data_IF_202523225162
#
_entry.id   IF_202523225162
#
_cell.length_a   1.000
_cell.length_b   1.000
_cell.length_c   1.000
_cell.angle_alpha   90.00
_cell.angle_beta   90.00
_cell.angle_gamma   90.00
#
_symmetry.space_group_name_H-M   'P 1'
#
loop_
_entity.id
_entity.type
_entity.pdbx_description
1 polymer ?
#
# COMPACT_ATOMS: atom_id res chain seq x y z
N UNK A 1 11.56 7.27 16.81
CA UNK A 1 12.63 8.53 16.18
C UNK A 1 13.07 8.98 15.32
N UNK A 2 13.73 7.69 14.21
CA UNK A 2 14.02 8.28 12.97
C UNK A 2 12.82 8.36 12.17
N UNK A 3 11.55 7.35 12.15
CA UNK A 3 10.38 7.68 11.69
C UNK A 3 9.54 9.10 11.71
N UNK A 4 9.62 9.66 13.28
CA UNK A 4 9.38 10.67 13.64
C UNK A 4 9.68 11.97 12.68
N UNK A 5 11.35 12.03 12.48
CA UNK A 5 11.99 12.81 12.27
C UNK A 5 11.98 12.95 10.70
N UNK A 6 11.90 11.39 9.94
CA UNK A 6 11.49 11.71 8.71
C UNK A 6 10.17 11.56 8.36
N UNK A 7 9.03 11.56 8.76
CA UNK A 7 7.78 12.35 8.74
C UNK A 7 7.18 13.45 9.33
N UNK A 8 8.50 13.94 9.84
CA UNK A 8 8.69 16.08 9.90
C UNK A 8 9.43 16.60 9.17
N UNK A 9 9.96 15.95 8.29
CA UNK A 9 10.82 16.51 7.12
C UNK A 9 10.71 16.32 5.78
N UNK A 10 10.63 14.91 5.04
CA UNK A 10 10.57 14.57 4.27
C UNK A 10 8.83 14.91 3.80
N UNK A 11 7.69 15.00 4.35
CA UNK A 11 6.43 15.45 3.62
C UNK A 11 6.51 16.77 3.07
N UNK A 12 6.94 17.86 4.09
CA UNK A 12 6.71 19.14 3.57
C UNK A 12 7.79 19.52 2.35
N UNK A 13 9.14 18.84 2.39
CA UNK A 13 9.67 19.03 1.36
C UNK A 13 8.55 18.23 0.05
N UNK A 14 9.25 17.08 0.25
CA UNK A 14 8.09 16.47 -0.74
C UNK A 14 6.38 17.57 -1.90
N UNK A 15 6.14 17.58 -0.51
CA UNK A 15 4.68 18.18 -1.12
C UNK A 15 5.25 20.26 -1.96
N UNK A 16 6.50 20.97 -1.26
CA UNK A 16 6.99 21.25 -1.93
C UNK A 16 7.48 21.39 -3.25
N UNK A 17 7.92 20.16 -3.78
CA UNK A 17 8.52 19.97 -4.74
C UNK A 17 8.10 19.25 -5.89
N UNK A 18 6.64 18.49 -5.33
CA UNK A 18 5.36 17.79 -6.21
C UNK A 18 4.35 18.05 -6.36
N UNK A 19 3.90 18.71 -5.37
CA UNK A 19 3.07 19.35 -5.30
C UNK A 19 1.29 18.56 -5.53
N UNK A 20 1.48 17.38 -4.74
CA UNK A 20 0.19 16.02 -4.87
C UNK A 20 -1.03 16.69 -4.75
N UNK A 21 -1.62 16.45 -5.57
CA UNK A 21 -3.28 16.59 -5.47
C UNK A 21 -3.45 15.32 -4.47
N UNK A 22 -4.36 16.19 -3.49
CA UNK A 22 -4.65 14.84 -2.43
C UNK A 22 -6.51 15.51 -2.50
N UNK A 23 -7.30 14.32 -2.58
CA UNK A 23 -8.88 14.47 -2.33
C UNK A 23 -8.96 13.47 -1.08
N UNK A 24 -10.63 13.54 -0.53
CA UNK A 24 -10.93 12.53 0.39
C UNK A 24 -10.10 12.51 1.76
N UNK A 25 -9.02 13.28 2.33
CA UNK A 25 -8.64 13.40 3.64
C UNK A 25 -9.26 12.94 4.94
N UNK A 26 -10.47 13.44 4.77
CA UNK A 26 -11.24 13.33 5.77
C UNK A 26 -12.05 12.16 5.54
N UNK A 27 -11.81 10.80 4.99
CA UNK A 27 -11.81 9.90 4.75
C UNK A 27 -11.37 8.93 5.64
N UNK A 28 -9.71 9.49 6.28
CA UNK A 28 -9.20 9.04 6.85
C UNK A 28 -9.51 8.65 8.19
N UNK A 29 -9.17 7.14 8.62
CA UNK A 29 -9.92 7.26 9.79
C UNK A 29 -8.40 7.37 11.15
N UNK A 30 -9.65 8.98 11.90
CA UNK A 30 -7.80 9.34 13.13
C UNK A 30 -7.58 8.24 13.48
N UNK A 31 -7.93 7.40 14.14
CA UNK A 31 -7.59 6.49 15.45
C UNK A 31 -8.36 5.10 14.60
N UNK A 32 -7.67 3.64 15.92
CA UNK A 32 -8.17 2.68 15.13
C UNK A 32 -7.32 1.66 13.96
N UNK A 33 -7.21 0.77 13.89
CA UNK A 33 -6.41 -0.22 12.84
C UNK A 33 -7.25 -0.28 11.48
N UNK A 34 -6.89 0.60 10.24
CA UNK A 34 -7.11 0.67 8.91
C UNK A 34 -6.27 0.35 7.43
N UNK A 35 -7.11 -0.57 7.22
CA UNK A 35 -6.19 -1.26 5.67
C UNK A 35 -6.38 -0.07 4.58
N UNK A 36 -5.23 0.54 4.70
CA UNK A 36 -4.76 1.30 3.27
C UNK A 36 -4.76 0.39 2.44
N UNK A 37 -5.64 0.19 0.97
CA UNK A 37 -5.70 -0.58 -0.20
C UNK A 37 -5.19 0.20 -1.57
N UNK A 38 -4.45 0.53 -2.20
CA UNK A 38 -4.35 0.96 -3.16
C UNK A 38 -3.81 0.42 -4.50
N UNK A 39 -3.55 1.02 -5.83
CA UNK A 39 -3.30 0.55 -6.69
C UNK A 39 -1.76 0.19 -6.85
N UNK A 40 -0.73 -0.75 -7.50
CA UNK A 40 0.75 -0.17 -7.21
C UNK A 40 0.83 0.15 -8.64
N UNK A 41 1.50 1.20 -9.13
CA UNK A 41 2.20 1.23 -10.52
C UNK A 41 3.71 1.73 -10.30
N UNK A 42 3.70 2.13 -9.12
CA UNK A 42 5.41 2.47 -9.08
C UNK A 42 6.10 2.06 -7.41
N UNK A 43 7.20 2.53 -7.47
CA UNK A 43 8.48 2.11 -6.50
C UNK A 43 7.73 3.28 -5.36
N UNK A 44 7.65 4.55 -6.18
CA UNK A 44 7.20 6.12 -4.98
C UNK A 44 5.72 6.14 -4.57
N UNK A 45 4.53 5.06 -4.98
CA UNK A 45 3.40 4.63 -4.04
C UNK A 45 3.91 4.21 -2.66
N UNK A 46 4.77 3.55 -2.40
CA UNK A 46 5.56 3.70 -0.66
C UNK A 46 6.16 4.21 -0.79
N UNK A 47 6.90 4.93 -1.54
CA UNK A 47 6.93 6.86 -0.96
C UNK A 47 5.97 8.03 -0.55
N UNK A 48 4.76 8.08 -1.58
CA UNK A 48 4.19 9.09 -1.14
C UNK A 48 2.60 8.74 -0.86
N UNK A 49 2.43 7.64 -0.35
CA UNK A 49 1.50 7.61 0.36
C UNK A 49 1.51 7.68 1.68
N UNK A 50 2.57 7.03 2.40
CA UNK A 50 3.16 7.20 3.96
C UNK A 50 3.61 9.01 4.17
N UNK A 51 3.65 9.58 2.92
CA UNK A 51 4.27 10.79 3.14
C UNK A 51 2.87 11.90 3.41
N UNK A 52 1.80 11.35 2.49
CA UNK A 52 0.50 12.10 2.39
C UNK A 52 -0.65 11.81 3.71
N UNK A 53 -0.62 10.38 3.96
CA UNK A 53 -1.63 10.04 5.15
C UNK A 53 -1.32 10.70 6.08
N UNK A 54 -1.88 11.75 7.48
CA UNK A 54 -1.51 12.15 8.01
C UNK A 54 -1.17 11.42 9.48
N UNK A 55 -1.35 9.90 9.60
CA UNK A 55 -0.71 9.29 10.33
C UNK A 55 0.07 7.64 9.90
N UNK A 56 0.83 7.45 10.87
CA UNK A 56 1.71 6.41 10.84
C UNK A 56 1.07 5.17 9.70
N UNK A 57 1.17 4.59 8.48
CA UNK A 57 1.09 3.75 7.71
C UNK A 57 2.09 2.92 7.41
N UNK A 58 1.83 1.75 7.69
CA UNK A 58 2.76 0.20 8.05
C UNK A 58 3.35 -0.06 6.42
N UNK A 59 4.15 -0.54 6.14
CA UNK A 59 4.29 -1.38 4.93
C UNK A 59 4.86 -2.55 4.72
N UNK A 60 4.98 -3.53 4.43
CA UNK A 60 5.76 -4.49 4.26
C UNK A 60 6.65 -4.20 2.98
N UNK A 61 7.87 -4.19 2.94
CA UNK A 61 9.30 -4.31 1.85
C UNK A 61 9.86 -5.15 2.11
N UNK A 62 10.84 -5.49 0.84
CA UNK A 62 11.66 -6.76 0.56
C UNK A 62 12.28 -6.39 1.33
N UNK A 63 13.28 -7.59 1.82
CA UNK A 63 14.31 -7.54 2.99
C UNK A 63 15.38 -7.30 2.46
N UNK A 64 15.71 -6.92 1.63
CA UNK A 64 17.00 -6.73 0.83
C UNK A 64 17.50 -5.64 0.78
N UNK A 65 16.21 -4.84 0.78
CA UNK A 65 16.39 -3.09 1.26
C UNK A 65 16.55 -2.78 2.98
N UNK A 66 16.87 -3.66 3.48
CA UNK A 66 17.08 -3.55 4.76
C UNK A 66 18.28 -4.17 5.28
N UNK A 67 18.76 -5.59 4.22
CA UNK A 67 20.29 -5.94 4.51
C UNK A 67 21.43 -5.97 3.31
N UNK A 68 21.54 -4.88 3.12
CA UNK A 68 22.35 -4.36 2.44
C UNK A 68 23.50 -4.06 3.29
N UNK A 69 25.03 -3.93 2.73
CA UNK A 69 25.95 -3.40 3.59
C UNK A 69 26.89 -2.60 3.08
N UNK A 70 27.37 -1.28 3.80
CA UNK A 70 28.08 -0.38 3.64
C UNK A 70 27.47 1.00 3.81
N UNK A 71 27.86 2.04 2.95
CA UNK A 71 26.95 3.24 3.15
C UNK A 71 25.63 3.24 2.82
N UNK A 72 25.83 2.40 1.39
CA UNK A 72 24.34 2.36 0.69
C UNK A 72 23.27 1.59 1.47
N UNK A 73 23.55 0.61 2.40
CA UNK A 73 22.82 -0.05 2.44
C UNK A 73 22.43 -0.02 3.79
N UNK A 74 23.27 1.03 4.78
CA UNK A 74 22.68 1.89 5.81
C UNK A 74 21.91 3.10 5.24
N UNK A 75 21.57 3.35 4.46
CA UNK A 75 20.67 5.07 4.11
C UNK A 75 19.77 4.11 3.36
N UNK A 76 19.84 3.14 2.30
CA UNK A 76 18.39 2.31 2.26
C UNK A 76 17.49 1.68 3.71
N UNK A 77 18.61 1.01 4.45
CA UNK A 77 18.11 0.92 5.67
C UNK A 77 17.02 1.74 6.43
N UNK A 78 17.65 2.89 6.86
CA UNK A 78 17.46 4.02 7.63
C UNK A 78 16.09 4.92 6.88
N UNK A 79 16.14 4.82 5.39
CA UNK A 79 15.25 5.37 4.39
C UNK A 79 13.94 4.14 4.79
N UNK A 80 13.88 3.43 4.91
CA UNK A 80 12.95 2.46 4.60
C UNK A 80 12.01 2.27 5.78
N UNK A 81 13.06 2.44 7.00
CA UNK A 81 12.56 2.12 8.37
C UNK A 81 11.83 3.64 8.96
N UNK A 82 12.27 4.98 7.91
CA UNK A 82 11.55 6.28 8.42
C UNK A 82 10.53 6.03 7.62
N UNK A 83 9.90 5.30 6.99
CA UNK A 83 8.59 5.17 6.19
C UNK A 83 8.00 4.39 6.80
N UNK A 84 8.23 3.97 7.74
CA UNK A 84 7.73 3.12 8.25
C UNK A 84 7.56 1.31 7.76
N UNK A 85 8.27 1.21 6.92
CA UNK A 85 8.55 -0.20 6.98
C UNK A 85 8.99 -1.20 7.27
N UNK A 86 8.43 -2.49 7.23
CA UNK A 86 8.68 -4.05 7.93
C UNK A 86 9.54 -4.65 6.85
N UNK A 87 10.42 -5.51 7.21
CA UNK A 87 11.21 -6.27 6.06
C UNK A 87 10.28 -7.77 6.31
N UNK A 88 10.32 -7.99 4.83
CA UNK A 88 9.31 -9.67 5.00
C UNK A 88 10.63 -10.06 3.49
N UNK A 89 10.95 -11.48 3.91
CA UNK A 89 11.08 -12.30 2.90
C UNK A 89 9.82 -12.52 1.91
N UNK A 90 10.22 -11.81 0.54
CA UNK A 90 8.56 -12.46 -0.45
C UNK A 90 9.00 -13.69 -1.15
N UNK A 91 9.81 -14.78 -1.00
CA UNK A 91 10.68 -15.93 -2.13
C UNK A 91 9.64 -17.43 -1.28
N UNK A 92 8.92 -17.23 -0.55
CA UNK A 92 8.68 -18.71 -0.16
C UNK A 92 7.29 -18.20 0.81
N UNK A 93 6.14 -19.48 0.61
CA UNK A 93 4.67 -19.71 1.12
C UNK A 93 4.53 -19.34 2.40
N UNK A 94 5.85 -19.43 3.37
CA UNK A 94 5.96 -19.31 5.01
C UNK A 94 5.91 -17.69 5.09
N UNK A 95 6.47 -16.69 4.27
CA UNK A 95 6.82 -15.34 4.32
C UNK A 95 5.09 -14.67 4.14
N UNK A 96 4.42 -15.73 3.31
CA UNK A 96 2.63 -15.20 2.87
C UNK A 96 2.50 -15.16 4.23
N UNK A 97 2.58 -16.06 5.05
CA UNK A 97 1.82 -16.30 6.30
C UNK A 97 2.25 -15.50 7.19
N UNK A 98 3.92 -15.26 7.24
CA UNK A 98 4.19 -14.22 8.42
C UNK A 98 3.61 -12.83 8.05
N UNK A 99 3.78 -12.62 6.82
CA UNK A 99 3.18 -10.96 5.98
C UNK A 99 2.20 -11.10 7.17
N UNK A 100 0.83 -11.77 6.70
CA UNK A 100 -0.31 -11.62 7.36
C UNK A 100 -0.36 -11.76 9.07
N UNK A 101 0.27 -12.04 9.87
CA UNK A 101 0.43 -12.27 11.06
C UNK A 101 1.46 -10.59 11.01
N UNK A 102 2.14 -10.30 10.76
CA UNK A 102 2.62 -8.97 11.01
C UNK A 102 1.79 -7.77 10.91
N UNK A 103 0.80 -8.09 9.65
CA UNK A 103 -0.44 -6.92 9.76
C UNK A 103 -1.25 -7.04 10.70
N UNK A 104 -1.62 -8.22 11.00
CA UNK A 104 -2.75 -8.34 11.90
C UNK A 104 -2.43 -7.86 13.15
N UNK A 105 -1.04 -7.94 13.50
CA UNK A 105 -0.41 -6.92 14.88
C UNK A 105 -0.21 -5.81 14.40
N UNK A 106 -0.18 -4.98 13.49
CA UNK A 106 -0.32 -3.15 13.21
C UNK A 106 -1.46 -3.12 13.61
N UNK A 107 -2.71 -4.03 12.88
CA UNK A 107 -3.79 -3.61 13.12
C UNK A 107 -4.88 -3.50 14.58
N UNK A 108 -3.70 -4.75 15.51
CA UNK A 108 -4.49 -4.72 16.22
C UNK A 108 -3.47 -3.85 17.41
N UNK A 109 -2.94 -2.89 17.18
CA UNK A 109 -2.55 -2.02 17.43
C UNK A 109 -3.24 -0.38 17.57
N UNK A 110 -3.77 -0.29 16.55
CA UNK A 110 -4.49 0.46 15.82
C UNK A 110 -4.15 1.25 14.95
N UNK A 111 -2.86 0.89 14.35
CA UNK A 111 -2.36 1.49 13.63
C UNK A 111 -2.65 1.15 12.16
N UNK A 112 -2.42 2.23 10.79
CA UNK A 112 -2.65 2.26 9.56
C UNK A 112 -1.62 0.72 8.68
N UNK A 113 -2.32 0.27 7.84
CA UNK A 113 -1.60 -1.12 7.35
C UNK A 113 -2.05 -0.96 5.94
N UNK A 114 -0.33 -0.16 4.68
CA UNK A 114 -0.73 -0.17 3.54
C UNK A 114 -0.41 -1.72 2.85
N UNK A 115 -1.39 -2.38 1.93
CA UNK A 115 -1.21 -2.86 0.94
C UNK A 115 -2.16 -2.79 -0.35
N UNK A 116 -1.20 -3.67 -1.36
CA UNK A 116 -1.11 -3.19 -3.02
C UNK A 116 -2.24 -4.88 -3.00
N UNK A 117 -3.21 -4.90 -3.37
CA UNK A 117 -4.11 -6.23 -3.56
C UNK A 117 -3.90 -6.62 -5.01
N UNK A 118 -3.02 -5.91 -5.93
CA UNK A 118 -2.73 -6.55 -6.66
C UNK A 118 -1.70 -7.53 -6.63
N UNK A 119 -0.62 -7.21 -5.61
CA UNK A 119 0.42 -8.02 -5.67
C UNK A 119 1.62 -7.68 -6.16
N UNK A 120 1.82 -6.92 -7.07
CA UNK A 120 3.13 -6.55 -7.86
C UNK A 120 2.23 -5.23 -9.12
N UNK A 121 3.95 -4.47 -9.17
CA UNK A 121 3.47 -3.45 -9.79
C UNK A 121 2.99 -3.63 -11.08
N UNK A 122 1.93 -2.86 -11.36
CA UNK A 122 1.32 -2.65 -12.77
C UNK A 122 2.36 -2.16 -14.11
N UNK A 123 2.78 -2.45 -14.77
CA UNK A 123 3.77 -2.15 -16.02
C UNK A 123 3.21 -1.46 -17.26
N UNK A 124 1.80 -1.90 -17.31
CA UNK A 124 1.28 -1.58 -18.54
C UNK A 124 0.00 -0.07 -18.13
N UNK A 125 -0.12 0.16 -16.51
CA UNK A 125 -0.85 1.00 -16.22
C UNK A 125 -2.32 0.92 -16.07
N UNK A 126 -2.69 -0.90 -16.03
CA UNK A 126 -3.82 -1.26 -15.94
C UNK A 126 -3.95 -1.43 -14.54
N UNK A 127 -5.08 -1.47 -13.77
CA UNK A 127 -5.75 -2.29 -12.89
C UNK A 127 -5.37 -3.68 -12.86
N UNK A 128 -4.56 -4.47 -12.10
CA UNK A 128 -4.78 -6.24 -12.07
C UNK A 128 -6.02 -6.50 -11.34
N UNK A 129 -6.21 -7.65 -11.56
CA UNK A 129 -6.98 -8.12 -10.58
C UNK A 129 -6.55 -8.81 -9.03
N UNK A 130 -7.79 -8.04 -7.84
CA UNK A 130 -6.98 -8.37 -6.58
C UNK A 130 -6.74 -9.95 -6.13
N UNK A 131 -5.75 -10.17 -5.33
CA UNK A 131 -5.23 -11.31 -4.41
C UNK A 131 -6.19 -11.09 -3.05
N UNK A 132 -6.79 -12.01 -2.79
CA UNK A 132 -7.95 -11.74 -1.24
C UNK A 132 -6.86 -11.63 -0.53
N UNK A 133 -5.71 -11.46 -0.42
CA UNK A 133 -4.90 -11.21 1.05
C UNK A 133 -5.59 -9.73 1.89
N UNK A 134 -5.62 -8.81 1.18
CA UNK A 134 -6.93 -7.83 1.64
C UNK A 134 -8.09 -7.93 2.64
N UNK A 135 -8.97 -8.92 2.12
CA UNK A 135 -9.92 -9.50 2.52
C UNK A 135 -9.93 -10.33 3.83
N UNK A 136 -8.91 -11.29 3.52
CA UNK A 136 -8.40 -12.02 4.85
C UNK A 136 -8.06 -11.24 5.76
N UNK A 137 -7.22 -10.57 5.63
CA UNK A 137 -6.97 -9.26 6.99
C UNK A 137 -8.04 -8.36 7.25
N UNK A 138 -8.83 -8.04 6.34
CA UNK A 138 -10.12 -7.28 6.89
C UNK A 138 -11.24 -7.92 7.91
N UNK A 139 -11.72 -9.62 7.27
CA UNK A 139 -12.83 -10.35 8.14
C UNK A 139 -12.06 -11.08 9.38
N UNK A 140 -10.53 -10.94 9.40
CA UNK A 140 -10.14 -11.53 10.48
C UNK A 140 -9.49 -10.38 11.46
N UNK A 141 -9.61 -9.08 10.83
CA UNK A 141 -9.64 -8.14 12.14
C UNK A 141 -10.66 -7.36 12.64
N UNK A 142 -11.41 -7.29 11.38
CA UNK A 142 -12.69 -6.80 11.59
C UNK A 142 -12.34 -5.22 11.46
N UNK A 143 -10.94 -4.72 10.72
CA UNK A 143 -10.74 -3.43 10.35
C UNK A 143 -11.38 -3.19 8.65
N UNK A 144 -11.54 -1.95 8.69
CA UNK A 144 -12.18 -0.95 7.37
C UNK A 144 -10.81 -1.50 6.89
N UNK A 145 -11.25 -0.81 5.54
CA UNK A 145 -10.81 -0.99 4.25
C UNK A 145 -10.76 0.76 3.74
N UNK A 146 -9.81 1.14 3.49
CA UNK A 146 -9.70 2.73 2.85
C UNK A 146 -9.16 2.25 1.38
N UNK A 147 -10.02 2.87 0.34
CA UNK A 147 -9.74 2.21 -0.60
C UNK A 147 -8.59 3.46 -1.43
N UNK A 148 -7.75 3.39 -2.08
CA UNK A 148 -6.93 4.78 -2.45
C UNK A 148 -5.96 4.40 -4.11
N UNK A 149 -7.05 5.65 -4.63
CA UNK A 149 -6.48 5.86 -6.35
C UNK A 149 -5.29 6.58 -6.27
N UNK A 150 -4.27 5.90 -6.93
CA UNK A 150 -2.67 6.60 -7.03
C UNK A 150 -2.85 6.79 -8.56
N UNK A 151 -2.44 8.19 -9.04
CA UNK A 151 -2.06 8.59 -10.41
C UNK A 151 -1.16 9.40 -10.77
N UNK A 152 -0.55 8.92 -11.71
CA UNK A 152 0.57 9.62 -12.25
C UNK A 152 2.12 8.75 -11.32
N UNK A 153 2.21 8.19 -10.42
CA UNK A 153 3.54 7.75 -9.73
C UNK A 153 4.38 7.27 -10.70
N UNK A 154 3.68 6.33 -11.75
CA UNK A 154 4.46 5.51 -12.75
C UNK A 154 4.84 6.45 -13.92
N UNK A 155 4.78 8.26 -13.92
CA UNK A 155 5.34 8.90 -14.45
C UNK A 155 6.57 9.96 -13.61
N UNK A 156 5.92 9.95 -12.27
CA UNK A 156 7.25 9.88 -11.25
C UNK A 156 8.16 9.45 -11.32
N UNK A 157 8.54 7.87 -10.91
CA UNK A 157 8.84 7.54 -10.87
C UNK A 157 8.84 6.27 -11.83
N UNK A 158 9.55 6.20 -13.48
CA UNK A 158 8.95 5.13 -14.14
C UNK A 158 9.85 3.59 -14.00
N UNK A 159 9.39 2.94 -14.60
CA UNK A 159 10.16 1.44 -13.98
C UNK A 159 11.39 1.43 -14.85
N UNK A 160 12.84 1.08 -13.90
CA UNK A 160 13.98 0.64 -14.42
C UNK A 160 14.82 2.57 -14.10
N UNK A 161 13.48 3.01 -13.85
CA UNK A 161 14.57 5.13 -13.06
C UNK A 161 14.81 4.79 -11.71
N UNK A 162 16.45 5.44 -11.67
CA UNK A 162 16.55 5.51 -10.35
C UNK A 162 16.24 6.62 -9.08
N UNK A 163 15.87 7.26 -10.01
CA UNK A 163 15.44 8.75 -9.40
C UNK A 163 14.12 9.15 -9.89
N UNK A 164 12.97 10.06 -8.90
CA UNK A 164 11.93 10.74 -9.22
C UNK A 164 12.40 11.64 -10.17
N UNK A 165 10.82 11.85 -10.90
CA UNK A 165 11.15 12.89 -12.28
C UNK A 165 10.16 14.46 -11.31
N UNK A 166 9.95 15.27 -12.21
CA UNK A 166 8.78 16.36 -11.96
C UNK A 166 7.43 15.43 -12.61
N UNK A 167 6.61 14.93 -12.17
CA UNK A 167 5.44 14.63 -12.57
C UNK A 167 4.17 15.17 -11.60
N UNK A 168 3.03 15.07 -11.90
CA UNK A 168 1.61 15.53 -11.56
C UNK A 168 1.58 14.09 -11.03
N UNK A 169 0.99 14.48 -9.51
CA UNK A 169 0.32 12.87 -8.85
C UNK A 169 -0.66 13.47 -7.78
N UNK A 170 -1.39 12.61 -8.19
CA UNK A 170 -3.30 12.52 -7.47
C UNK A 170 -2.91 11.41 -6.21
N UNK A 171 -3.55 11.38 -5.42
CA UNK A 171 -4.14 10.81 -4.32
C UNK A 171 -5.03 10.71 -4.17
N UNK A 172 -6.22 10.14 -3.93
CA UNK A 172 -7.53 9.70 -3.87
C UNK A 172 -8.17 8.65 -2.71
N UNK A 173 -8.38 9.31 -1.73
CA UNK A 173 -9.28 8.59 -0.74
C UNK A 173 -10.69 8.09 -0.73
N UNK A 174 -10.66 7.11 -0.98
CA UNK A 174 -11.89 6.99 -0.94
C UNK A 174 -13.27 6.58 0.10
N UNK A 175 -14.41 6.71 0.60
CA UNK A 175 -15.02 5.71 1.49
C UNK A 175 -14.66 4.38 2.37
N UNK A 176 -14.41 4.27 3.66
CA UNK A 176 -14.10 3.36 4.14
C UNK A 176 -15.07 2.13 4.03
N UNK A 177 -14.60 1.00 3.41
CA UNK A 177 -15.33 0.06 3.30
C UNK A 177 -15.60 -0.84 4.39
N UNK A 178 -16.65 -0.79 5.40
CA UNK A 178 -16.44 -1.40 6.76
C UNK A 178 -17.09 -2.96 6.21
N UNK A 179 -16.47 -3.91 7.05
CA UNK A 179 -16.62 -5.10 7.30
C UNK A 179 -17.63 -5.80 8.41
N UNK A 180 -17.71 -5.52 9.44
CA UNK A 180 -19.14 -6.00 10.49
C UNK A 180 -19.33 -7.21 9.78
N UNK A 181 -20.39 -7.51 9.87
CA UNK A 181 -21.29 -8.73 10.31
C UNK A 181 -21.66 -9.03 8.32
N UNK A 182 -21.34 -8.08 7.07
CA UNK A 182 -21.94 -8.28 6.19
C UNK A 182 -21.66 -9.68 5.60
N UNK A 183 -20.89 -10.35 5.98
CA UNK A 183 -20.40 -11.96 5.36
C UNK A 183 -20.39 -12.83 6.32
N UNK A 184 -21.59 -12.61 7.67
CA UNK A 184 -21.55 -14.01 8.14
C UNK A 184 -22.21 -15.01 7.63
N UNK A 185 -21.88 -16.08 7.98
CA UNK A 185 -22.37 -17.54 7.96
C UNK A 185 -21.79 -17.75 6.07
N UNK A 186 -21.20 -16.97 5.51
CA UNK A 186 -20.85 -17.08 3.86
C UNK A 186 -19.48 -17.89 4.18
N UNK A 187 -19.58 -19.17 2.93
CA UNK A 187 -17.99 -19.74 3.13
C UNK A 187 -17.17 -18.67 2.64
N UNK A 188 -15.67 -18.73 3.64
CA UNK A 188 -14.75 -17.91 3.45
C UNK A 188 -14.16 -17.62 2.17
N UNK A 189 -14.10 -18.87 0.94
CA UNK A 189 -13.43 -18.15 0.32
C UNK A 189 -14.25 -17.20 -0.76
N UNK A 190 -15.59 -17.30 -0.69
CA UNK A 190 -16.33 -16.54 -1.31
C UNK A 190 -16.57 -15.19 -0.61
N UNK A 191 -16.65 -15.05 0.90
CA UNK A 191 -16.29 -13.52 1.50
C UNK A 191 -15.74 -13.09 1.21
N UNK A 192 -14.10 -13.71 1.14
CA UNK A 192 -12.95 -13.26 0.68
C UNK A 192 -12.90 -12.50 -0.83
N UNK A 193 -13.69 -13.02 -1.80
CA UNK A 193 -13.36 -13.04 -2.82
C UNK A 193 -14.53 -11.92 -3.44
N UNK A 194 -15.51 -11.73 -3.19
CA UNK A 194 -16.31 -10.64 -2.70
C UNK A 194 -16.21 -9.19 -1.99
N UNK A 195 -15.85 -9.29 -1.31
CA UNK A 195 -15.02 -8.66 -0.20
C UNK A 195 -13.89 -7.90 -1.44
N UNK A 196 -13.03 -8.38 -1.53
CA UNK A 196 -11.69 -8.02 -2.44
C UNK A 196 -11.96 -7.48 -3.89
N UNK A 197 -13.29 -8.31 -4.67
CA UNK A 197 -13.83 -7.30 -5.62
C UNK A 197 -14.45 -5.83 -5.16
N UNK A 198 -15.12 -5.75 -4.32
CA UNK A 198 -15.56 -4.64 -4.06
C UNK A 198 -14.77 -3.62 -3.69
N UNK A 199 -13.16 -4.18 -2.91
CA UNK A 199 -11.86 -3.27 -3.01
C UNK A 199 -11.49 -2.77 -4.11
N UNK A 200 -11.04 -3.51 -5.27
CA UNK A 200 -10.96 -3.25 -6.36
C UNK A 200 -11.70 -2.05 -7.55
N UNK A 201 -12.78 -2.54 -7.47
CA UNK A 201 -13.88 -1.87 -7.97
C UNK A 201 -13.49 -0.22 -7.19
N UNK A 202 -13.55 0.10 -6.36
CA UNK A 202 -13.48 1.27 -5.35
C UNK A 202 -12.25 2.07 -6.02
N UNK A 203 -10.97 1.46 -5.76
CA UNK A 203 -9.80 1.66 -6.42
C UNK A 203 -10.16 1.79 -7.78
N UNK A 204 -10.85 0.87 -8.91
CA UNK A 204 -10.78 1.29 -9.97
C UNK A 204 -11.46 2.89 -10.24
N UNK A 205 -12.35 3.19 -9.62
CA UNK A 205 -13.65 4.15 -9.20
C UNK A 205 -12.49 5.64 -9.10
N UNK A 206 -11.40 5.05 -7.86
CA UNK A 206 -11.00 6.20 -7.65
C UNK A 206 -9.13 6.57 -8.92
N UNK A 207 -8.71 5.50 -9.18
CA UNK A 207 -7.38 5.59 -10.04
C UNK A 207 -7.81 5.66 -11.73
N UNK A 208 -9.22 5.69 -12.02
CA UNK A 208 -9.41 6.05 -13.42
C UNK A 208 -8.54 4.75 -14.27
N UNK A 209 -7.94 3.55 -13.68
CA UNK A 209 -7.52 2.84 -14.45
C UNK A 209 -8.00 1.66 -15.48
N UNK A 210 -7.92 1.02 -16.43
CA UNK A 210 -8.50 0.22 -17.12
C UNK A 210 -8.40 -0.95 -16.19
N UNK A 211 -9.44 -1.84 -16.30
CA UNK A 211 -9.30 -3.18 -15.67
C UNK A 211 -8.30 -4.46 -16.47
N UNK A 212 -7.44 -4.94 -15.81
CA UNK A 212 -6.71 -6.18 -17.13
C UNK A 212 -7.42 -7.30 -16.75
N UNK A 213 -8.69 -7.62 -16.19
CA UNK A 213 -9.33 -8.82 -16.03
C UNK A 213 -8.46 -10.01 -15.79
N UNK A 214 -7.05 -9.84 -15.25
CA UNK A 214 -6.44 -11.12 -14.46
C UNK A 214 -5.30 -10.55 -14.24
N UNK A 215 -5.12 -12.04 -13.40
CA UNK A 215 -3.70 -11.39 -12.18
C UNK A 215 -2.39 -11.06 -12.72
N UNK A 216 -1.82 -10.03 -11.64
CA UNK A 216 -0.38 -9.90 -11.91
C UNK A 216 0.48 -10.83 -11.79
N UNK A 217 1.23 -11.11 -13.01
CA UNK A 217 2.53 -12.09 -12.83
C UNK A 217 3.16 -11.11 -12.13
N UNK A 218 3.69 -12.31 -10.80
CA UNK A 218 5.05 -11.53 -10.43
C UNK A 218 6.17 -11.88 -11.08
N UNK A 219 7.02 -11.04 -11.73
CA UNK A 219 8.43 -11.41 -12.89
C UNK A 219 9.44 -11.58 -11.67
N UNK A 220 10.18 -12.80 -11.48
CA UNK A 220 11.06 -13.12 -10.58
C UNK A 220 12.20 -11.92 -10.88
N UNK A 221 12.31 -10.92 -10.06
CA UNK A 221 13.20 -9.96 -9.82
C UNK A 221 14.59 -10.63 -10.58
N UNK A 222 15.16 -10.49 -11.46
CA UNK A 222 16.67 -10.47 -12.00
C UNK A 222 17.70 -9.90 -11.32
#
# INVERSE_FOLDING_TARGET
>A
MLYEVGHAVLPPVAKAIWRPTIEGLENIPATGGVLVAANHLSFADSVVLPMVVPRKVVFLAKEDYFTGTGIKGTISRVWFESLGCIPVDRDNTTSAIASLDIALQVLARGEAFGIYPEGARSRDGRLYRGRTGVAQLALTSGAPILPVGLVGTDQLQPIGASLPRLAKVTVRFGTPIQVGDRFAGMPSGKARRELTDEVMTAIQALSGQEPAGVYNERTPTA
#
